data_IF_616732541189
#
_entry.id   IF_616732541189
#
_cell.length_a   1.000
_cell.length_b   1.000
_cell.length_c   1.000
_cell.angle_alpha   90.00
_cell.angle_beta   90.00
_cell.angle_gamma   90.00
#
_symmetry.space_group_name_H-M   'P 1'
#
loop_
_entity.id
_entity.type
_entity.pdbx_description
1 polymer ?
#
# COMPACT_ATOMS: atom_id res chain seq x y z
N UNK A 1 3.01 -11.51 -7.29
CA UNK A 1 3.90 -11.35 -8.51
C UNK A 1 4.43 -9.98 -8.37
N UNK A 2 5.27 -9.02 -8.91
CA UNK A 2 5.83 -7.61 -8.40
C UNK A 2 4.66 -6.79 -9.28
N UNK A 3 4.68 -5.41 -8.41
CA UNK A 3 3.63 -4.36 -8.94
C UNK A 3 4.59 -3.98 -10.17
N UNK A 4 3.96 -3.75 -10.86
CA UNK A 4 3.71 -3.22 -11.97
C UNK A 4 4.66 -1.76 -12.29
N UNK A 5 5.57 -1.18 -12.46
CA UNK A 5 6.52 0.20 -12.49
C UNK A 5 5.40 1.11 -12.94
N UNK A 6 4.58 1.09 -14.11
CA UNK A 6 3.38 2.24 -14.25
C UNK A 6 1.90 1.99 -13.87
N UNK A 7 1.91 1.08 -12.79
CA UNK A 7 0.45 0.50 -12.15
C UNK A 7 -0.19 1.97 -11.63
N UNK A 8 0.05 3.02 -11.02
CA UNK A 8 -0.66 4.54 -11.03
C UNK A 8 0.00 5.69 -12.31
N UNK A 9 0.50 5.44 -13.34
CA UNK A 9 0.96 6.18 -14.37
C UNK A 9 -0.41 6.51 -15.48
N UNK A 10 -0.56 7.41 -15.38
CA UNK A 10 -1.99 7.75 -16.25
C UNK A 10 -3.40 7.08 -15.63
N UNK A 11 -3.59 6.38 -14.66
CA UNK A 11 -4.64 5.87 -14.45
C UNK A 11 -5.53 6.92 -13.19
N UNK A 12 -6.47 6.46 -13.41
CA UNK A 12 -7.17 7.07 -11.72
C UNK A 12 -7.42 5.94 -10.71
N UNK A 13 -7.68 6.65 -9.79
CA UNK A 13 -7.37 5.73 -8.17
C UNK A 13 -9.17 4.96 -8.27
N UNK A 14 -8.95 3.90 -7.76
CA UNK A 14 -10.50 3.35 -7.79
C UNK A 14 -10.92 3.35 -6.33
N UNK A 15 -9.72 3.72 -5.55
CA UNK A 15 -10.22 4.07 -3.96
C UNK A 15 -9.09 4.95 -3.13
N UNK A 16 -9.66 5.69 -1.92
CA UNK A 16 -8.25 6.42 -1.36
C UNK A 16 -8.93 5.87 0.66
N UNK A 17 -8.31 5.41 0.77
CA UNK A 17 -7.88 4.63 2.34
C UNK A 17 -7.34 6.52 2.87
N UNK A 18 -7.85 6.69 4.25
CA UNK A 18 -7.59 8.32 5.32
C UNK A 18 -7.50 7.75 6.02
N UNK A 19 -5.78 8.50 7.12
CA UNK A 19 -5.89 8.47 8.32
C UNK A 19 -6.97 9.68 9.02
N UNK A 20 -6.98 9.94 9.98
CA UNK A 20 -8.17 10.84 10.78
C UNK A 20 -7.48 11.58 11.02
N UNK A 21 -6.41 11.96 11.19
CA UNK A 21 -5.10 12.94 11.58
C UNK A 21 -4.85 14.00 10.98
N UNK A 22 -6.14 13.85 9.57
CA UNK A 22 -6.07 14.89 8.22
C UNK A 22 -5.04 15.30 7.58
N UNK A 23 -3.76 14.41 7.48
CA UNK A 23 -2.54 14.91 7.32
C UNK A 23 -2.41 13.35 6.32
N UNK A 24 -2.46 12.23 6.66
CA UNK A 24 -1.68 11.04 6.08
C UNK A 24 -3.30 10.43 5.36
N UNK A 25 -2.92 10.39 4.07
CA UNK A 25 -3.97 9.30 3.05
C UNK A 25 -3.07 8.69 1.76
N UNK A 26 -3.59 7.75 1.54
CA UNK A 26 -3.03 7.05 0.37
C UNK A 26 -4.36 7.06 -0.87
N UNK A 27 -3.66 6.28 -1.77
CA UNK A 27 -4.68 6.08 -3.08
C UNK A 27 -4.99 4.37 -3.41
N UNK A 28 -5.87 4.09 -3.60
CA UNK A 28 -5.72 2.69 -3.93
C UNK A 28 -5.99 2.59 -5.72
N UNK A 29 -4.97 1.87 -6.00
CA UNK A 29 -4.98 1.81 -7.65
C UNK A 29 -5.56 0.72 -8.37
N UNK A 30 -6.03 0.94 -9.33
CA UNK A 30 -6.73 -0.63 -10.50
C UNK A 30 -6.19 -1.83 -10.14
N UNK A 31 -6.58 -2.45 -10.19
CA UNK A 31 -5.87 -4.32 -9.74
C UNK A 31 -4.95 -4.91 -11.05
N UNK A 32 -4.32 -5.53 -10.77
CA UNK A 32 -3.17 -6.23 -11.92
C UNK A 32 -3.58 -7.62 -11.62
N UNK A 33 -4.72 -7.96 -11.41
CA UNK A 33 -5.46 -9.36 -11.45
C UNK A 33 -5.24 -10.13 -10.38
N UNK A 34 -6.25 -11.26 -9.58
CA UNK A 34 -6.08 -12.08 -8.97
C UNK A 34 -5.11 -12.92 -8.80
N UNK A 35 -3.83 -12.87 -8.45
CA UNK A 35 -2.58 -13.70 -8.44
C UNK A 35 -2.13 -14.24 -7.32
N UNK A 36 -1.15 -13.96 -6.44
CA UNK A 36 -0.59 -14.61 -5.56
C UNK A 36 -1.49 -14.99 -4.52
N UNK A 37 -2.71 -14.10 -3.57
CA UNK A 37 -3.24 -14.00 -2.77
C UNK A 37 -4.75 -15.17 -3.30
N UNK A 38 -4.80 -15.34 -4.43
CA UNK A 38 -5.73 -16.44 -5.03
C UNK A 38 -5.22 -17.43 -5.12
N UNK A 39 -3.87 -17.55 -4.75
CA UNK A 39 -3.52 -19.15 -5.03
C UNK A 39 -2.82 -19.50 -3.52
N UNK A 40 -2.65 -18.67 -2.56
CA UNK A 40 -1.99 -19.39 -0.99
C UNK A 40 -3.37 -19.68 -0.49
N UNK A 41 -3.33 -20.66 0.04
CA UNK A 41 -4.36 -21.78 0.85
C UNK A 41 -4.59 -20.98 1.87
N UNK A 42 -3.41 -20.22 3.31
CA UNK A 42 -3.99 -19.55 4.44
C UNK A 42 -4.99 -18.54 3.77
N UNK A 43 -4.33 -17.79 3.14
CA UNK A 43 -5.12 -16.80 2.24
C UNK A 43 -6.45 -16.87 1.89
N UNK A 44 -6.74 -17.74 1.57
CA UNK A 44 -8.31 -18.40 0.76
C UNK A 44 -8.94 -19.38 2.06
N UNK A 45 -8.06 -19.92 2.99
CA UNK A 45 -8.95 -20.52 4.06
C UNK A 45 -9.55 -19.05 4.65
N UNK A 46 -8.95 -18.03 5.16
CA UNK A 46 -8.89 -16.86 6.09
C UNK A 46 -10.18 -16.22 5.41
N UNK A 47 -10.16 -15.86 3.69
CA UNK A 47 -11.43 -15.62 2.82
C UNK A 47 -12.13 -16.30 3.32
N UNK A 48 -12.88 -17.53 2.87
CA UNK A 48 -13.57 -18.24 3.13
C UNK A 48 -14.38 -18.58 4.74
N UNK A 49 -13.69 -18.47 5.50
CA UNK A 49 -13.47 -18.38 7.28
C UNK A 49 -14.87 -17.22 7.59
N UNK A 50 -14.47 -16.07 6.58
CA UNK A 50 -14.80 -14.32 7.16
C UNK A 50 -16.35 -14.72 6.11
N UNK A 51 -16.33 -15.62 5.59
CA UNK A 51 -17.58 -15.70 4.41
C UNK A 51 -17.56 -14.59 2.97
N UNK A 52 -16.49 -14.05 2.82
CA UNK A 52 -15.88 -13.20 1.92
C UNK A 52 -15.42 -13.81 0.78
N UNK A 53 -15.62 -13.57 -0.69
CA UNK A 53 -15.13 -13.74 -2.14
C UNK A 53 -13.59 -13.38 -1.76
N UNK A 54 -12.32 -13.39 -2.96
CA UNK A 54 -11.68 -12.86 -3.31
C UNK A 54 -12.16 -12.21 -4.16
N UNK A 55 -11.76 -11.04 -4.61
CA UNK A 55 -12.47 -9.51 -5.78
C UNK A 55 -11.18 -9.63 -5.56
N UNK A 56 -10.85 -8.56 -7.00
CA UNK A 56 -9.74 -7.55 -7.26
C UNK A 56 -9.60 -6.45 -6.25
N UNK A 57 -8.92 -6.39 -5.56
CA UNK A 57 -8.68 -5.31 -4.57
C UNK A 57 -8.04 -4.25 -5.48
N UNK A 58 -7.23 -4.69 -5.92
CA UNK A 58 -6.32 -3.11 -6.32
C UNK A 58 -4.82 -3.26 -5.74
N UNK A 59 -3.89 -1.82 -5.63
CA UNK A 59 -2.50 -1.22 -5.11
C UNK A 59 -3.06 -0.39 -3.65
N UNK A 60 -2.98 -1.11 -2.48
CA UNK A 60 -2.69 0.14 -1.79
C UNK A 60 -1.41 0.84 -1.30
N UNK A 61 -1.38 2.06 -1.96
CA UNK A 61 -0.70 3.31 -1.84
C UNK A 61 0.45 3.68 -3.61
N UNK A 62 0.95 4.57 -3.36
CA UNK A 62 1.37 5.04 -4.35
C UNK A 62 3.11 5.01 -4.46
N UNK A 63 3.85 5.66 -3.24
CA UNK A 63 5.04 5.92 -2.96
C UNK A 63 5.71 4.58 -2.35
N UNK A 64 4.62 4.17 -1.54
CA UNK A 64 4.54 2.84 -0.66
C UNK A 64 3.54 2.00 -0.95
N UNK A 65 3.45 1.17 -2.06
CA UNK A 65 2.51 0.36 -2.56
C UNK A 65 2.46 -1.14 -2.29
N UNK A 66 1.40 -1.78 -1.62
CA UNK A 66 0.62 -3.19 -1.25
C UNK A 66 -0.06 -3.72 -2.33
N UNK A 67 0.46 -4.58 -3.20
CA UNK A 67 -0.44 -4.66 -3.98
C UNK A 67 -1.56 -6.09 -3.17
N UNK A 68 -3.14 -6.07 -3.14
CA UNK A 68 -3.56 -6.63 -1.85
C UNK A 68 -4.27 -7.71 -2.64
N UNK A 69 -4.07 -7.81 -4.21
CA UNK A 69 -4.42 -9.03 -4.50
C UNK A 69 -2.58 -9.83 -4.71
N UNK A 70 -1.62 -9.48 -4.71
CA UNK A 70 -0.76 -10.30 -4.29
C UNK A 70 -0.47 -10.63 -2.70
N UNK A 71 -0.67 -9.61 -2.13
CA UNK A 71 -0.78 -9.66 0.01
C UNK A 71 -0.99 -10.91 0.41
N UNK A 72 -0.44 -11.85 0.76
CA UNK A 72 -0.91 -13.42 1.45
C UNK A 72 -0.68 -12.97 3.12
N UNK A 73 -1.06 -11.81 3.43
CA UNK A 73 -0.84 -11.37 4.87
C UNK A 73 -0.26 -12.03 5.48
N UNK A 74 1.35 -12.32 5.41
CA UNK A 74 2.71 -12.78 5.90
C UNK A 74 2.76 -11.35 7.00
N UNK A 75 2.85 -10.18 6.93
CA UNK A 75 3.48 -9.32 7.73
C UNK A 75 4.87 -8.92 7.98
N UNK A 76 5.81 -9.39 6.74
CA UNK A 76 7.30 -8.93 6.87
C UNK A 76 7.65 -7.93 6.57
N UNK A 77 6.75 -7.23 5.96
CA UNK A 77 6.86 -6.14 5.57
C UNK A 77 6.51 -5.04 6.83
N UNK A 78 5.57 -5.07 7.84
CA UNK A 78 5.22 -4.31 8.77
C UNK A 78 6.56 -4.58 10.03
N UNK A 79 6.59 -6.08 10.24
CA UNK A 79 7.75 -6.07 10.87
C UNK A 79 9.37 -5.72 10.58
N UNK A 80 9.60 -5.32 9.32
CA UNK A 80 10.66 -4.75 8.51
C UNK A 80 10.58 -3.62 8.31
N UNK A 81 9.45 -2.22 8.52
CA UNK A 81 9.43 -1.03 8.39
C UNK A 81 10.13 -0.22 9.72
N UNK A 82 11.06 0.38 9.58
CA UNK A 82 11.79 1.40 11.04
C UNK A 82 10.72 2.13 11.54
N UNK A 83 10.25 2.45 10.46
CA UNK A 83 9.50 4.24 10.97
C UNK A 83 7.52 3.54 10.86
N UNK A 84 7.45 2.86 10.53
CA UNK A 84 6.34 1.96 11.52
C UNK A 84 5.48 2.49 10.18
N UNK A 85 5.09 2.18 9.02
CA UNK A 85 4.53 3.73 7.52
C UNK A 85 3.10 1.71 7.66
N UNK A 86 3.00 1.03 8.06
CA UNK A 86 2.30 -0.20 7.48
C UNK A 86 1.18 -0.35 8.71
N UNK A 87 0.53 -0.76 8.97
CA UNK A 87 -0.89 -1.41 9.76
C UNK A 87 -1.30 -2.40 9.03
N UNK A 88 -2.01 -3.43 10.34
CA UNK A 88 -3.01 -4.69 10.02
C UNK A 88 -4.74 -3.95 9.86
N UNK A 89 -5.10 -3.78 8.62
CA UNK A 89 -6.55 -2.52 8.74
C UNK A 89 -7.49 -3.53 9.21
N UNK A 90 -7.69 -4.97 9.57
CA UNK A 90 -8.85 -5.57 10.02
C UNK A 90 -8.44 -5.60 11.48
N UNK A 91 -7.33 -5.35 12.40
CA UNK A 91 -7.14 -5.05 13.88
C UNK A 91 -8.06 -4.15 14.16
N UNK A 92 -8.20 -2.61 13.31
CA UNK A 92 -8.33 -1.66 13.63
C UNK A 92 -10.10 -2.00 13.33
N UNK A 93 -10.57 -1.95 11.78
CA UNK A 93 -11.86 -2.48 11.46
C UNK A 93 -11.84 -3.84 10.80
N UNK A 94 -12.33 -4.41 11.24
CA UNK A 94 -12.47 -6.33 10.65
C UNK A 94 -13.49 -5.90 9.75
N UNK A 95 -13.52 -5.60 8.49
CA UNK A 95 -14.41 -5.17 7.37
C UNK A 95 -13.81 -5.79 6.42
N UNK A 96 -14.55 -6.42 5.19
CA UNK A 96 -13.85 -7.12 3.71
C UNK A 96 -13.03 -6.10 3.18
N UNK A 97 -11.99 -5.97 2.76
CA UNK A 97 -11.18 -5.58 2.10
C UNK A 97 -11.80 -4.62 1.34
N UNK A 98 -13.06 -4.95 -0.03
CA UNK A 98 -13.10 -4.27 -0.73
C UNK A 98 -14.08 -2.80 -0.29
N UNK A 99 -14.24 -2.54 0.92
CA UNK A 99 -14.77 -1.73 1.43
C UNK A 99 -13.70 -1.04 2.41
N UNK A 100 -13.07 -1.88 2.59
CA UNK A 100 -11.61 -0.77 3.38
C UNK A 100 -11.01 0.52 2.24
N UNK A 101 -11.17 0.01 1.09
CA UNK A 101 -10.34 0.89 0.40
C UNK A 101 -10.62 2.42 0.08
N UNK A 102 -12.28 2.33 0.62
CA UNK A 102 -12.84 3.64 1.10
C UNK A 102 -12.91 4.20 2.29
N UNK A 103 -12.25 3.70 3.11
CA UNK A 103 -12.71 3.82 4.41
C UNK A 103 -11.37 5.22 5.10
N UNK A 104 -11.91 5.88 6.33
CA UNK A 104 -11.05 6.90 6.97
C UNK A 104 -10.54 5.84 8.42
N UNK A 105 -9.18 5.73 8.43
CA UNK A 105 -8.98 4.95 9.59
C UNK A 105 -8.33 5.82 10.81
N UNK A 106 -8.20 5.44 11.93
CA UNK A 106 -7.75 6.29 13.26
C UNK A 106 -6.11 6.09 13.11
N UNK A 107 -5.34 5.09 12.24
CA UNK A 107 -4.26 4.77 12.52
C UNK A 107 -3.87 4.11 13.66
N UNK A 108 -4.45 3.07 14.53
CA UNK A 108 -4.77 2.37 15.50
C UNK A 108 -4.73 0.93 15.01
N UNK A 109 -4.32 0.67 13.67
CA UNK A 109 -4.13 -0.74 13.69
C UNK A 109 -2.92 -1.33 13.89
N UNK A 110 -2.40 -2.57 14.66
CA UNK A 110 -1.41 -3.06 14.74
C UNK A 110 -0.23 -3.14 13.87
N UNK A 111 0.70 -3.14 14.43
CA UNK A 111 2.18 -2.59 13.32
C UNK A 111 3.30 -3.89 13.99
N UNK A 112 2.32 -4.86 14.62
CA UNK A 112 3.21 -6.06 15.14
C UNK A 112 2.75 -7.38 14.07
N UNK A 113 3.54 -7.99 13.13
CA UNK A 113 3.59 -8.87 12.70
C UNK A 113 2.51 -10.17 12.72
N UNK A 114 2.79 -10.71 13.81
CA UNK A 114 2.10 -11.61 14.59
C UNK A 114 0.80 -11.52 15.51
N UNK A 115 0.15 -9.98 15.29
CA UNK A 115 -1.00 -9.90 15.73
C UNK A 115 -1.90 -9.26 14.37
N UNK A 116 -1.92 -9.92 13.18
CA UNK A 116 -2.83 -9.56 12.11
C UNK A 116 -4.34 -10.68 12.59
N UNK A 117 -5.30 -10.25 11.86
CA UNK A 117 -6.01 -10.46 12.59
C UNK A 117 -6.84 -12.29 11.56
N UNK A 118 -5.93 -12.63 10.69
CA UNK A 118 -5.73 -13.73 9.72
C UNK A 118 -5.08 -13.27 8.74
N UNK A 119 -5.14 -14.39 7.70
CA UNK A 119 -4.38 -14.33 6.42
C UNK A 119 -5.35 -13.41 5.70
N UNK A 120 -6.85 -12.95 5.40
CA UNK A 120 -7.42 -12.01 4.50
C UNK A 120 -6.94 -10.57 5.35
N UNK A 121 -6.06 -10.65 6.09
CA UNK A 121 -5.84 -9.07 6.78
C UNK A 121 -4.44 -8.57 5.67
N UNK A 122 -4.84 -8.03 5.58
CA UNK A 122 -3.53 -6.77 4.68
C UNK A 122 -3.22 -5.92 5.17
N UNK A 123 -1.76 -5.65 4.57
CA UNK A 123 -0.85 -4.91 5.22
C UNK A 123 -1.33 -3.02 4.36
N UNK A 124 -1.53 -2.64 5.33
CA UNK A 124 -2.11 -0.85 4.78
C UNK A 124 -0.86 0.18 4.83
N UNK A 125 -0.23 0.69 3.73
CA UNK A 125 0.91 1.78 4.37
C UNK A 125 0.07 2.67 4.61
N UNK A 126 -0.80 2.79 5.91
CA UNK A 126 -1.57 3.95 6.04
C UNK A 126 -0.47 5.81 6.42
N UNK A 127 0.86 5.18 6.57
CA UNK A 127 1.29 6.44 6.99
C UNK A 127 2.50 6.13 5.62
N UNK A 128 2.25 6.11 4.86
CA UNK A 128 2.87 6.29 3.36
C UNK A 128 3.65 7.26 3.03
N UNK A 129 3.57 8.30 3.41
CA UNK A 129 4.54 9.58 3.68
C UNK A 129 5.41 9.37 4.35
N UNK A 130 5.64 9.05 5.42
CA UNK A 130 6.52 8.75 6.66
C UNK A 130 7.69 8.01 6.55
N UNK A 131 7.76 7.23 4.91
CA UNK A 131 8.86 6.58 4.40
C UNK A 131 10.29 7.17 4.29
N UNK A 132 10.87 6.53 4.61
CA UNK A 132 12.32 6.81 4.72
C UNK A 132 12.83 6.06 3.56
N UNK A 133 12.70 5.49 2.55
CA UNK A 133 13.10 5.05 1.31
C UNK A 133 14.11 3.84 1.61
N UNK A 134 13.86 2.75 2.31
CA UNK A 134 15.00 2.09 2.81
C UNK A 134 14.76 0.83 2.42
N UNK A 135 14.20 0.41 1.61
CA UNK A 135 13.67 -0.27 0.77
C UNK A 135 13.30 -1.92 1.46
N UNK A 136 13.59 -1.88 2.71
CA UNK A 136 13.33 -3.08 3.47
C UNK A 136 12.24 -3.91 3.38
N UNK A 137 11.33 -3.56 3.64
CA UNK A 137 9.46 -3.82 3.29
C UNK A 137 9.99 -4.83 2.29
N UNK A 138 10.57 -4.15 0.88
CA UNK A 138 10.45 -4.85 -0.68
C UNK A 138 11.34 -5.89 -0.47
N UNK A 139 12.46 -6.23 0.16
CA UNK A 139 13.39 -6.92 0.49
C UNK A 139 12.83 -8.31 1.03
N UNK A 140 12.17 -8.20 2.12
CA UNK A 140 11.46 -9.09 3.03
C UNK A 140 10.29 -9.99 2.32
N UNK A 141 9.34 -9.13 1.72
CA UNK A 141 8.07 -9.40 0.89
C UNK A 141 7.85 -10.39 0.40
N UNK A 142 7.66 -12.05 0.72
CA UNK A 142 7.63 -13.16 0.20
C UNK A 142 7.01 -13.10 -1.01
N UNK A 143 5.48 -12.76 -0.94
CA UNK A 143 5.09 -12.50 -3.05
C UNK A 143 5.63 -11.45 -3.56
N UNK A 144 6.61 -10.91 -3.37
CA UNK A 144 6.75 -9.42 -3.57
C UNK A 144 5.61 -8.47 -4.49
N UNK A 145 4.91 -8.39 -2.89
CA UNK A 145 3.48 -7.39 -3.44
C UNK A 145 4.21 -5.77 -2.87
N UNK A 146 5.22 -5.76 -2.73
CA UNK A 146 5.73 -4.06 -1.88
C UNK A 146 6.63 -3.75 -2.94
N UNK A 147 5.99 -2.24 -3.63
CA UNK A 147 7.08 -1.39 -4.09
C UNK A 147 6.91 -0.23 -3.32
N UNK A 148 8.23 0.18 -3.55
CA UNK A 148 8.54 1.96 -2.99
C UNK A 148 9.39 2.32 -4.39
N UNK A 149 8.83 3.55 -4.20
CA UNK A 149 9.18 4.34 -5.39
C UNK A 149 9.08 5.94 -5.09
N UNK A 150 10.21 6.81 -5.18
CA UNK A 150 9.78 8.03 -5.08
C UNK A 150 9.77 8.74 -6.11
N UNK A 151 9.81 8.15 -7.61
CA UNK A 151 9.19 8.53 -8.98
C UNK A 151 7.81 8.63 -9.18
N UNK A 152 7.08 8.28 -7.90
CA UNK A 152 5.69 7.89 -8.04
C UNK A 152 4.72 9.23 -7.35
N UNK A 153 5.46 9.84 -6.50
CA UNK A 153 4.76 10.78 -5.99
C UNK A 153 4.20 11.73 -6.73
N UNK A 154 5.07 11.78 -8.20
CA UNK A 154 4.06 12.96 -8.98
C UNK A 154 2.66 12.36 -9.51
N UNK A 155 2.53 10.75 -9.30
CA UNK A 155 1.06 10.30 -9.64
C UNK A 155 0.45 10.81 -8.52
N UNK A 156 0.90 10.66 -7.32
CA UNK A 156 0.00 11.04 -6.16
C UNK A 156 -0.38 12.13 -6.15
N UNK A 157 0.41 13.07 -6.49
CA UNK A 157 -0.24 14.61 -6.34
C UNK A 157 -1.08 14.93 -7.42
N UNK A 158 -0.63 14.38 -8.73
CA UNK A 158 -1.46 14.60 -9.39
C UNK A 158 -3.06 13.93 -9.37
N UNK A 159 -2.91 12.76 -8.77
CA UNK A 159 -4.67 12.16 -8.44
C UNK A 159 -4.82 13.28 -7.06
N UNK A 160 -4.19 13.73 -6.19
CA UNK A 160 -4.84 14.54 -5.49
C UNK A 160 -4.92 16.21 -5.89
N UNK A 161 -5.00 16.04 -7.16
CA UNK A 161 -5.15 17.60 -7.43
C UNK A 161 -3.85 18.69 -7.09
N UNK A 162 -2.88 18.32 -6.27
CA UNK A 162 -1.92 18.60 -5.66
C UNK A 162 -0.35 19.19 -6.34
N UNK A 163 -0.45 18.84 -7.68
CA UNK A 163 0.88 18.65 -8.44
C UNK A 163 0.83 19.90 -9.10
N UNK A 164 2.41 20.56 -8.65
CA UNK A 164 2.80 21.54 -9.15
C UNK A 164 3.66 21.18 -10.16
N UNK A 165 3.89 21.55 -11.59
CA UNK A 165 5.42 21.69 -12.50
C UNK A 165 6.44 22.52 -11.04
N UNK A 166 7.33 21.87 -10.81
CA UNK A 166 8.45 23.09 -10.09
C UNK A 166 9.00 23.48 -11.73
N UNK A 167 9.39 24.50 -11.70
CA UNK A 167 10.01 24.80 -12.95
C UNK A 167 11.52 24.35 -12.35
N UNK A 168 12.66 23.71 -13.79
CA UNK A 168 13.78 23.56 -12.99
C UNK A 168 14.35 24.32 -12.93
N UNK A 169 15.22 24.61 -12.11
CA UNK A 169 16.00 25.57 -11.36
C UNK A 169 17.35 25.13 -11.92
N UNK A 170 17.49 25.62 -13.84
CA UNK A 170 18.75 25.53 -14.56
C UNK A 170 20.06 26.48 -13.84
N UNK A 171 20.45 25.73 -12.42
CA UNK A 171 21.73 26.02 -11.55
C UNK A 171 21.89 26.03 -10.93
N UNK A 172 22.35 24.39 -10.88
CA UNK A 172 23.01 23.49 -9.68
C UNK A 172 24.18 24.09 -9.57
N UNK A 173 24.36 24.55 -8.05
CA UNK A 173 26.19 24.72 -7.83
C UNK A 173 27.16 24.43 -7.66
N UNK A 174 26.80 23.07 -8.62
CA UNK A 174 28.58 22.09 -9.18
C UNK A 174 28.61 22.26 -10.45
N UNK A 175 28.48 23.23 -11.17
CA UNK A 175 28.99 23.49 -12.43
C UNK A 175 30.10 23.90 -12.27
N UNK A 176 31.44 22.98 -12.35
CA UNK A 176 32.91 23.38 -12.34
C UNK A 176 33.02 23.40 -13.68
N UNK A 177 33.91 24.44 -14.50
CA UNK A 177 34.15 24.45 -15.92
C UNK A 177 35.13 23.17 -15.92
#
# INVERSE_FOLDING_TARGET
MPILEDFCIDKEPIGKIKHADGEHFHFVWPSQGLVEASKDDKTLAAYKANGEEMVPLGVSGTMVAIDWDSCIGDGACIEACPVQVFQWYRTEKNIPAIDAIHETFEGTGSDVKEERKDFSDKADPIREHDCIWCMACVSVCPPQAVLVDQGLQEWHEKAAGTFVVMPSSGAGPHGHD
#
